data_IF_917815778898
#
_entry.id   IF_917815778898
#
_cell.length_a   1.000
_cell.length_b   1.000
_cell.length_c   1.000
_cell.angle_alpha   90.00
_cell.angle_beta   90.00
_cell.angle_gamma   90.00
#
_symmetry.space_group_name_H-M   'P 1'
#
loop_
_entity.id
_entity.type
_entity.pdbx_description
1 polymer ?
#
# COMPACT_ATOMS: atom_id res chain seq x y z
N UNK A 1 20.30 8.28 -5.04
CA UNK A 1 20.45 7.49 -6.13
C UNK A 1 20.33 6.10 -5.93
N UNK A 2 20.35 5.44 -4.33
CA UNK A 2 20.08 4.18 -4.03
C UNK A 2 18.49 3.83 -4.26
N UNK A 3 17.35 4.47 -4.08
CA UNK A 3 16.49 4.70 -3.84
C UNK A 3 15.56 4.40 -4.64
N UNK A 4 15.93 4.93 -5.68
CA UNK A 4 14.96 4.77 -7.72
C UNK A 4 15.22 3.35 -7.60
N UNK A 5 16.69 3.32 -7.45
CA UNK A 5 16.70 1.53 -8.25
C UNK A 5 15.90 0.33 -7.71
N UNK A 6 15.74 0.74 -5.98
CA UNK A 6 15.21 -0.15 -5.23
C UNK A 6 13.63 -0.10 -5.48
N UNK A 7 13.13 0.54 -6.33
CA UNK A 7 11.70 0.92 -6.27
C UNK A 7 11.80 0.08 -8.32
N UNK A 8 12.29 0.35 -8.96
CA UNK A 8 12.50 -0.23 -9.96
C UNK A 8 12.49 -1.74 -10.09
N UNK A 9 13.54 -2.14 -8.97
CA UNK A 9 13.45 -3.40 -9.26
C UNK A 9 12.16 -4.31 -8.48
N UNK A 10 11.51 -3.49 -7.57
CA UNK A 10 9.86 -4.16 -6.58
C UNK A 10 9.54 -4.22 -7.40
N UNK A 11 9.48 -3.16 -8.27
CA UNK A 11 8.21 -3.26 -9.60
C UNK A 11 8.46 -4.20 -10.03
N UNK A 12 9.46 -4.37 -11.10
CA UNK A 12 9.91 -5.65 -11.58
C UNK A 12 9.62 -6.42 -11.27
N UNK A 13 9.97 -7.27 -9.89
CA UNK A 13 9.61 -8.71 -9.21
C UNK A 13 7.84 -8.82 -9.28
N UNK A 14 7.21 -7.43 -8.73
CA UNK A 14 5.80 -7.20 -8.95
C UNK A 14 5.14 -7.67 -10.39
N UNK A 15 5.28 -7.34 -11.07
CA UNK A 15 4.83 -7.25 -12.39
C UNK A 15 5.19 -9.13 -12.79
N UNK A 16 5.81 -9.76 -12.24
CA UNK A 16 5.90 -10.81 -12.89
C UNK A 16 5.83 -11.90 -11.85
N UNK A 17 4.49 -12.67 -11.55
CA UNK A 17 3.88 -13.24 -10.71
C UNK A 17 5.36 -14.46 -10.56
N UNK A 18 5.43 -14.67 -11.45
CA UNK A 18 6.23 -16.05 -10.98
C UNK A 18 7.86 -16.00 -10.99
N UNK A 19 8.09 -14.89 -10.47
CA UNK A 19 9.27 -14.24 -10.01
C UNK A 19 10.32 -13.92 -11.18
N UNK A 20 11.10 -13.54 -10.58
CA UNK A 20 12.32 -12.91 -11.49
C UNK A 20 13.59 -13.74 -11.16
N UNK A 21 14.72 -14.22 -11.72
CA UNK A 21 16.19 -14.50 -11.73
C UNK A 21 17.04 -13.32 -11.75
N UNK A 22 18.08 -13.30 -11.09
CA UNK A 22 18.90 -11.56 -11.17
C UNK A 22 19.58 -11.40 -11.76
N UNK A 23 19.48 -12.45 -13.43
CA UNK A 23 19.93 -11.82 -14.50
C UNK A 23 18.92 -11.91 -15.87
N UNK A 24 17.02 -11.87 -15.16
CA UNK A 24 16.26 -11.82 -16.26
C UNK A 24 16.06 -9.82 -15.72
N UNK A 25 16.27 -9.84 -13.99
CA UNK A 25 16.35 -8.63 -13.41
C UNK A 25 17.35 -7.59 -14.25
N UNK A 26 18.39 -7.52 -14.38
CA UNK A 26 19.55 -7.43 -15.23
C UNK A 26 19.17 -6.61 -16.95
N UNK A 27 18.68 -7.76 -17.12
CA UNK A 27 18.18 -7.49 -18.54
C UNK A 27 17.17 -6.62 -18.81
N UNK A 28 15.86 -6.63 -18.00
CA UNK A 28 14.71 -5.87 -17.72
C UNK A 28 14.53 -4.69 -17.64
N UNK A 29 15.60 -4.01 -16.02
CA UNK A 29 15.86 -3.05 -15.87
C UNK A 29 16.94 -2.47 -16.48
N UNK A 30 17.88 -2.73 -17.34
CA UNK A 30 19.03 -2.28 -17.39
C UNK A 30 20.17 -1.79 -16.83
N UNK A 31 20.35 -2.97 -15.58
CA UNK A 31 21.54 -2.38 -14.36
C UNK A 31 22.35 -3.56 -14.77
N UNK A 32 23.26 -2.86 -14.16
CA UNK A 32 24.73 -3.92 -14.14
C UNK A 32 24.21 -5.13 -12.79
N UNK A 33 24.99 -6.14 -13.20
CA UNK A 33 24.99 -7.70 -12.50
C UNK A 33 24.88 -7.02 -11.05
N UNK A 34 26.36 -6.20 -10.62
CA UNK A 34 26.69 -6.27 -9.46
C UNK A 34 25.50 -4.97 -8.49
N UNK A 35 25.23 -4.18 -9.06
CA UNK A 35 23.79 -3.25 -9.01
C UNK A 35 22.56 -4.39 -8.42
N UNK A 36 22.21 -5.11 -9.28
CA UNK A 36 21.08 -5.78 -8.81
C UNK A 36 21.34 -6.58 -8.07
N UNK A 37 22.92 -7.63 -7.71
CA UNK A 37 23.09 -8.24 -6.44
C UNK A 37 23.44 -7.67 -5.30
N UNK A 38 23.68 -6.56 -5.22
CA UNK A 38 23.55 -5.68 -3.96
C UNK A 38 22.15 -5.05 -4.15
N UNK A 39 21.36 -4.53 -4.87
CA UNK A 39 20.01 -4.17 -4.21
C UNK A 39 19.02 -5.67 -3.60
N UNK A 40 19.22 -6.77 -4.62
CA UNK A 40 18.09 -7.89 -4.06
C UNK A 40 18.65 -8.24 -3.05
N UNK A 41 20.04 -7.89 -2.25
CA UNK A 41 20.44 -8.44 -0.81
C UNK A 41 19.78 -7.38 0.31
N UNK A 42 19.79 -6.26 -0.34
CA UNK A 42 18.95 -5.58 0.85
C UNK A 42 17.45 -5.37 0.96
N UNK A 43 17.15 -5.70 -0.46
CA UNK A 43 15.37 -6.35 -0.36
C UNK A 43 15.18 -7.95 0.37
N UNK A 44 16.40 -8.69 0.00
CA UNK A 44 15.82 -9.74 0.97
C UNK A 44 16.17 -9.51 2.74
N UNK A 45 17.62 -8.39 2.97
CA UNK A 45 17.74 -8.42 4.49
C UNK A 45 16.36 -7.70 4.94
N UNK A 46 15.56 -6.81 4.10
CA UNK A 46 14.29 -6.09 4.64
C UNK A 46 13.32 -6.87 4.59
N UNK A 47 13.26 -8.39 4.34
CA UNK A 47 12.38 -9.25 4.03
C UNK A 47 11.32 -9.12 2.94
N UNK A 48 11.31 -8.13 1.85
CA UNK A 48 10.82 -7.30 1.12
C UNK A 48 10.53 -8.41 -0.03
N UNK A 49 11.64 -9.05 -0.51
CA UNK A 49 11.28 -10.01 -1.79
C UNK A 49 11.64 -11.20 -0.70
N UNK A 50 11.73 -12.38 -1.23
CA UNK A 50 12.08 -13.88 -1.10
C UNK A 50 12.86 -14.98 -1.83
N UNK A 51 13.70 -15.82 -1.69
CA UNK A 51 13.96 -16.75 -2.97
C UNK A 51 13.15 -17.98 -2.69
N UNK A 52 12.46 -18.00 -3.95
CA UNK A 52 11.44 -18.36 -4.43
C UNK A 52 11.61 -20.03 -5.38
N UNK A 53 12.84 -21.14 -4.49
CA UNK A 53 13.64 -21.66 -5.06
C UNK A 53 14.30 -21.62 -6.51
N UNK A 54 14.58 -23.02 -7.22
CA UNK A 54 14.92 -22.31 -8.20
C UNK A 54 14.51 -23.67 -9.42
N UNK A 55 14.75 -22.50 -10.67
CA UNK A 55 14.35 -23.18 -11.98
C UNK A 55 15.41 -23.45 -12.73
N UNK A 56 14.85 -24.21 -13.98
CA UNK A 56 15.77 -24.54 -14.84
C UNK A 56 16.03 -26.36 -15.03
N UNK A 57 15.96 -27.01 -15.63
CA UNK A 57 15.77 -28.39 -16.03
C UNK A 57 16.78 -28.65 -17.38
N UNK A 58 17.48 -27.72 -18.06
CA UNK A 58 18.33 -27.92 -19.31
C UNK A 58 19.91 -27.68 -18.43
N UNK A 59 20.72 -27.29 -19.78
CA UNK A 59 22.12 -27.44 -19.03
C UNK A 59 22.43 -26.23 -19.11
N UNK A 60 23.03 -25.30 -17.31
CA UNK A 60 23.65 -24.90 -16.96
C UNK A 60 22.89 -24.75 -15.32
N UNK A 61 23.10 -23.83 -14.47
CA UNK A 61 23.71 -23.80 -13.15
C UNK A 61 21.80 -23.20 -12.74
N UNK A 62 21.56 -24.33 -12.14
CA UNK A 62 19.77 -23.56 -11.84
C UNK A 62 19.83 -22.25 -11.28
N UNK A 63 18.86 -22.19 -11.67
CA UNK A 63 18.66 -20.08 -11.66
C UNK A 63 17.81 -19.97 -10.24
N UNK A 64 18.57 -18.93 -9.08
CA UNK A 64 16.73 -18.93 -7.51
C UNK A 64 16.48 -17.70 -8.33
N UNK A 65 15.25 -18.15 -8.11
CA UNK A 65 13.60 -17.06 -8.12
C UNK A 65 13.65 -16.09 -7.55
N UNK A 66 13.61 -14.83 -7.86
CA UNK A 66 13.30 -13.92 -6.47
C UNK A 66 11.53 -13.95 -6.72
N UNK A 67 10.91 -13.13 -5.67
CA UNK A 67 9.58 -13.30 -5.49
C UNK A 67 9.16 -12.17 -4.31
N UNK A 68 7.95 -11.47 -4.62
CA UNK A 68 7.60 -10.59 -3.32
C UNK A 68 7.36 -11.30 -2.66
N UNK A 69 7.72 -10.96 -1.14
CA UNK A 69 7.31 -11.60 0.53
C UNK A 69 5.95 -11.03 0.56
N UNK A 70 5.14 -11.65 0.52
CA UNK A 70 3.56 -11.37 0.58
C UNK A 70 3.86 -10.68 2.38
N UNK A 71 4.21 -10.77 3.01
CA UNK A 71 4.24 -10.81 4.85
C UNK A 71 5.20 -9.47 5.04
N UNK A 72 6.11 -9.14 3.91
CA UNK A 72 7.25 -8.48 3.83
C UNK A 72 6.56 -7.29 4.41
N UNK A 73 6.07 -6.56 3.74
CA UNK A 73 5.35 -4.61 4.32
C UNK A 73 3.40 -5.02 4.69
N UNK A 74 3.11 -4.06 5.08
CA UNK A 74 1.54 -4.38 4.68
C UNK A 74 1.00 -2.73 4.56
N UNK A 75 -0.23 -2.22 3.86
CA UNK A 75 -0.69 -1.20 3.99
C UNK A 75 -2.20 -1.56 4.57
N UNK A 76 -2.72 -0.65 4.84
CA UNK A 76 -4.12 0.41 4.83
C UNK A 76 -4.67 0.82 3.88
N UNK A 77 -6.16 0.33 3.65
CA UNK A 77 -6.30 1.03 2.43
C UNK A 77 -7.89 1.24 3.24
N UNK A 78 -8.06 2.23 3.49
CA UNK A 78 -9.90 3.30 3.60
C UNK A 78 -10.53 3.66 2.19
N UNK A 79 -11.28 3.50 2.13
CA UNK A 79 -12.62 4.22 1.31
C UNK A 79 -14.00 4.73 1.92
N UNK A 80 -13.66 5.95 2.07
CA UNK A 80 -14.84 6.76 3.11
C UNK A 80 -16.15 7.04 2.02
N UNK A 81 -17.10 6.84 1.42
CA UNK A 81 -18.30 6.46 0.82
C UNK A 81 -19.60 7.20 1.78
N UNK A 82 -20.20 8.07 1.45
CA UNK A 82 -21.84 8.85 2.07
C UNK A 82 -22.19 7.86 2.86
N UNK A 83 -22.56 5.97 2.47
CA UNK A 83 -23.19 5.33 2.67
C UNK A 83 -22.25 4.08 3.83
N UNK A 84 -21.33 4.18 3.42
CA UNK A 84 -20.69 2.73 3.86
C UNK A 84 -18.71 3.07 3.96
N UNK A 85 -18.22 3.27 4.80
CA UNK A 85 -16.72 3.02 4.92
C UNK A 85 -15.98 1.83 4.66
N UNK A 86 -15.19 1.37 3.78
CA UNK A 86 -14.58 0.16 4.11
C UNK A 86 -13.23 0.40 4.02
N UNK A 87 -13.04 -0.16 5.28
CA UNK A 87 -11.45 -0.80 5.21
C UNK A 87 -10.76 -2.17 4.94
N UNK A 88 -9.75 -2.18 4.54
CA UNK A 88 -8.65 -3.61 4.44
C UNK A 88 -7.44 -3.19 5.03
N UNK A 89 -7.30 -4.27 5.66
CA UNK A 89 -5.21 -4.33 5.31
C UNK A 89 -4.33 -5.33 4.34
N UNK A 90 -3.87 -5.00 3.48
CA UNK A 90 -3.64 -5.47 2.81
C UNK A 90 -2.29 -5.84 2.71
N UNK A 91 -1.69 -7.02 1.68
CA UNK A 91 -0.35 -7.48 2.25
C UNK A 91 0.75 -6.94 0.78
N UNK A 92 1.93 -7.25 0.81
CA UNK A 92 2.75 -6.45 -0.26
C UNK A 92 2.66 -7.10 -1.13
N UNK A 93 1.18 -7.93 -2.11
CA UNK A 93 1.47 -8.40 -3.36
C UNK A 93 -0.23 -7.84 -3.61
N UNK A 94 -0.49 -7.59 -2.18
CA UNK A 94 -2.29 -6.65 -2.78
C UNK A 94 -3.64 -7.87 -2.01
N UNK A 95 -3.03 -8.65 -1.43
CA UNK A 95 -4.24 -9.65 -0.95
C UNK A 95 -4.93 -9.26 -0.11
N UNK A 96 -6.36 -9.32 0.26
CA UNK A 96 -6.77 -8.55 1.83
C UNK A 96 -6.38 -9.90 2.97
N UNK A 97 -5.86 -9.08 3.99
CA UNK A 97 -5.23 -9.70 5.06
C UNK A 97 -6.40 -9.56 6.16
N UNK A 98 -7.03 -8.44 6.00
CA UNK A 98 -8.82 -8.16 7.44
C UNK A 98 -9.12 -7.00 6.44
N UNK A 99 -10.08 -7.11 6.65
CA UNK A 99 -11.45 -6.16 6.34
C UNK A 99 -12.49 -5.90 7.30
N UNK A 100 -12.75 -4.57 6.97
CA UNK A 100 -13.93 -4.02 8.01
C UNK A 100 -14.89 -2.97 7.13
N UNK A 101 -16.36 -3.20 7.43
CA UNK A 101 -17.30 -1.79 6.77
C UNK A 101 -18.10 -1.41 8.31
N UNK A 102 -18.12 -0.04 8.05
CA UNK A 102 -19.11 0.39 9.06
C UNK A 102 -20.16 1.22 8.18
N UNK A 103 -21.21 1.59 8.66
CA UNK A 103 -21.99 2.97 8.25
C UNK A 103 -21.55 4.31 8.21
N UNK A 104 -21.06 4.49 7.35
CA UNK A 104 -20.74 6.10 7.33
C UNK A 104 -21.38 6.63 8.41
N UNK A 105 -21.21 7.55 9.70
CA UNK A 105 -21.28 8.27 10.50
C UNK A 105 -22.03 9.33 9.91
N UNK A 106 -23.72 10.41 10.06
CA UNK A 106 -24.07 11.62 9.51
C UNK A 106 -22.79 12.23 9.38
N UNK A 107 -22.93 12.92 8.20
CA UNK A 107 -21.94 13.82 7.57
C UNK A 107 -21.38 15.31 7.94
N UNK A 108 -22.17 15.42 8.71
CA UNK A 108 -21.94 16.58 8.82
C UNK A 108 -21.05 17.57 9.94
N UNK A 109 -20.53 16.04 10.94
CA UNK A 109 -19.13 16.43 11.50
C UNK A 109 -17.84 16.18 11.09
N UNK A 110 -17.77 16.29 10.07
CA UNK A 110 -16.23 15.43 9.49
C UNK A 110 -14.93 15.00 11.03
N UNK A 111 -15.10 16.13 11.60
CA UNK A 111 -14.18 15.60 13.37
C UNK A 111 -15.04 14.30 13.68
N UNK A 112 -16.00 14.24 13.67
CA UNK A 112 -16.67 12.55 14.53
C UNK A 112 -16.43 11.68 13.67
N UNK A 113 -16.45 11.77 12.17
CA UNK A 113 -16.12 10.69 10.97
C UNK A 113 -14.41 10.43 11.32
N UNK A 114 -13.68 10.82 11.41
CA UNK A 114 -12.21 10.86 11.34
C UNK A 114 -11.73 10.35 12.46
N UNK A 115 -12.46 10.66 13.94
CA UNK A 115 -11.93 9.78 15.26
C UNK A 115 -12.71 8.28 14.91
N UNK A 116 -13.83 8.17 14.47
CA UNK A 116 -14.50 7.22 13.89
C UNK A 116 -13.28 6.32 13.29
N UNK A 117 -13.06 6.75 12.10
CA UNK A 117 -12.23 6.15 10.92
C UNK A 117 -11.02 5.99 11.69
N UNK A 118 -10.65 6.33 12.43
CA UNK A 118 -8.58 6.40 13.13
C UNK A 118 -9.42 5.00 14.22
N UNK A 119 -10.45 4.91 14.80
CA UNK A 119 -10.54 3.98 15.78
C UNK A 119 -10.91 2.91 14.90
N UNK A 120 -11.32 2.26 13.85
CA UNK A 120 -11.70 0.91 13.13
C UNK A 120 -10.52 0.66 12.84
N UNK A 121 -9.22 1.94 12.10
CA UNK A 121 -8.17 1.64 11.51
C UNK A 121 -7.60 0.85 12.47
N UNK A 122 -7.41 1.57 13.91
CA UNK A 122 -6.47 0.50 15.41
C UNK A 122 -7.22 -0.50 15.51
N UNK A 123 -8.60 -0.84 15.35
CA UNK A 123 -9.04 -2.24 15.85
C UNK A 123 -9.27 -2.93 14.24
N UNK A 124 -9.48 -3.08 13.23
CA UNK A 124 -8.49 -3.87 12.19
C UNK A 124 -7.43 -3.94 12.07
N UNK A 125 -6.48 -3.17 12.31
CA UNK A 125 -5.03 -3.90 12.31
C UNK A 125 -4.64 -4.82 13.50
N UNK A 126 -5.16 -4.34 14.69
CA UNK A 126 -5.25 -5.15 16.09
C UNK A 126 -6.06 -6.68 15.72
N UNK A 127 -7.12 -6.29 15.17
CA UNK A 127 -7.91 -7.88 14.49
C UNK A 127 -6.98 -8.56 13.32
N UNK A 128 -6.45 -7.95 12.79
CA UNK A 128 -5.08 -8.72 11.57
C UNK A 128 -4.29 -9.14 12.10
N UNK A 129 -3.42 -9.07 12.99
CA UNK A 129 -2.59 -9.72 13.83
C UNK A 129 -1.04 -9.41 13.35
N UNK A 130 -0.77 -8.41 12.19
CA UNK A 130 0.12 -7.53 11.69
C UNK A 130 1.12 -6.85 12.54
N UNK A 131 2.39 -7.14 12.73
CA UNK A 131 3.28 -6.05 12.52
C UNK A 131 3.29 -4.39 12.51
N UNK A 132 3.13 -3.95 13.24
CA UNK A 132 2.29 -2.43 12.95
C UNK A 132 3.91 -2.20 12.25
N UNK A 133 4.95 -2.23 12.71
CA UNK A 133 6.23 -1.35 12.14
C UNK A 133 6.28 -2.24 11.28
N UNK A 134 5.55 -3.08 10.67
CA UNK A 134 5.76 -3.36 8.44
C UNK A 134 4.44 -2.13 8.30
N UNK A 135 3.36 -1.65 9.20
CA UNK A 135 2.62 -1.29 8.41
C UNK A 135 3.45 0.47 7.23
N UNK A 136 3.55 0.24 5.84
CA UNK A 136 4.16 0.77 5.01
C UNK A 136 2.96 2.77 5.22
N UNK A 137 1.84 2.68 5.59
CA UNK A 137 0.90 4.04 5.63
C UNK A 137 -0.27 3.50 5.23
N UNK A 138 -1.24 3.98 5.31
CA UNK A 138 -2.67 4.53 4.57
C UNK A 138 -3.11 5.29 3.74
N UNK A 139 -3.69 4.20 2.59
CA UNK A 139 -4.16 4.88 1.29
C UNK A 139 -5.83 5.27 1.68
N UNK A 140 -6.06 6.70 1.78
CA UNK A 140 -7.71 7.01 1.56
C UNK A 140 -8.18 7.67 0.50
N UNK A 141 -9.20 6.52 -0.35
CA UNK A 141 -10.24 6.77 -1.69
C UNK A 141 -11.44 7.68 -1.06
N UNK A 142 -12.02 8.79 -1.28
CA UNK A 142 -12.66 9.64 -0.96
C UNK A 142 -13.77 10.40 -2.38
N UNK A 143 -14.92 10.43 -2.63
CA UNK A 143 -15.62 11.01 -3.41
C UNK A 143 -15.30 12.36 -3.59
N UNK A 144 -15.40 12.81 -4.83
CA UNK A 144 -15.91 14.44 -4.68
C UNK A 144 -14.60 15.35 -5.11
N UNK A 145 -14.45 16.51 -5.18
CA UNK A 145 -13.60 16.84 -5.61
C UNK A 145 -12.59 16.62 -4.54
N UNK A 146 -11.30 16.50 -4.87
CA UNK A 146 -9.59 16.67 -3.40
C UNK A 146 -9.00 17.44 -4.33
N UNK A 147 -8.52 18.14 -3.51
CA UNK A 147 -7.10 19.03 -3.76
C UNK A 147 -6.38 18.19 -2.89
N UNK A 148 -5.33 17.05 -3.84
CA UNK A 148 -4.52 16.11 -4.16
C UNK A 148 -3.16 16.78 -3.17
N UNK A 149 -3.13 18.06 -4.08
CA UNK A 149 -1.71 18.37 -3.42
C UNK A 149 -1.94 18.86 -1.78
N UNK A 150 -2.61 19.40 -1.49
CA UNK A 150 -3.34 19.82 0.24
C UNK A 150 -3.68 18.29 0.86
N UNK A 151 -4.22 17.69 0.33
CA UNK A 151 -5.30 16.42 0.92
C UNK A 151 -6.20 16.88 1.16
N UNK A 152 -7.34 18.00 0.71
CA UNK A 152 -8.09 18.44 1.17
C UNK A 152 -9.67 18.30 0.25
N UNK A 153 -10.51 17.86 0.94
CA UNK A 153 -11.76 17.51 0.43
C UNK A 153 -12.40 19.07 0.38
N UNK A 154 -12.48 19.15 -1.22
CA UNK A 154 -13.24 20.99 -1.29
C UNK A 154 -14.67 20.55 -1.66
N UNK A 155 -15.94 21.48 -1.27
CA UNK A 155 -17.16 20.98 -1.46
C UNK A 155 -17.77 19.76 -2.07
N UNK A 156 -17.51 18.92 -1.33
CA UNK A 156 -18.18 17.27 -1.51
C UNK A 156 -19.70 17.21 -1.96
N UNK A 157 -20.64 16.99 -2.99
CA UNK A 157 -22.21 16.98 -3.11
C UNK A 157 -22.69 16.04 -2.17
N UNK A 158 -21.79 15.60 -1.79
CA UNK A 158 -22.42 14.08 -1.30
C UNK A 158 -21.79 13.73 -0.02
N UNK A 159 -21.08 14.75 1.02
CA UNK A 159 -20.93 15.03 2.56
C UNK A 159 -20.67 15.91 2.88
N UNK A 160 -22.09 16.34 3.12
CA UNK A 160 -22.73 17.89 3.58
C UNK A 160 -21.81 18.25 4.83
N UNK A 161 -20.98 19.17 5.34
CA UNK A 161 -20.21 19.93 6.56
C UNK A 161 -18.45 19.82 5.98
N UNK A 162 -18.20 18.87 4.73
CA UNK A 162 -17.25 18.51 4.30
C UNK A 162 -16.30 19.16 3.73
N UNK A 163 -17.00 20.92 3.60
CA UNK A 163 -16.14 22.01 2.96
C UNK A 163 -14.49 22.25 3.42
N UNK A 164 -13.66 22.06 2.68
CA UNK A 164 -12.45 22.44 2.74
C UNK A 164 -11.80 21.70 3.83
N UNK A 165 -12.15 20.54 4.15
CA UNK A 165 -11.43 19.45 5.55
C UNK A 165 -10.02 19.01 4.79
N UNK A 166 -9.21 19.34 5.82
CA UNK A 166 -7.89 18.70 5.62
C UNK A 166 -7.79 17.37 6.08
N UNK A 167 -8.19 16.52 5.45
CA UNK A 167 -8.72 14.88 5.68
C UNK A 167 -7.24 14.57 5.85
N UNK A 168 -6.36 14.06 5.10
CA UNK A 168 -4.89 13.81 5.12
C UNK A 168 -4.26 14.03 6.78
N UNK A 169 -4.00 15.09 6.75
CA UNK A 169 -3.52 15.53 7.66
C UNK A 169 -3.92 15.42 9.11
N UNK A 170 -5.43 15.38 9.43
CA UNK A 170 -6.71 15.28 10.59
C UNK A 170 -6.68 13.66 10.66
N UNK A 171 -6.53 13.28 9.88
CA UNK A 171 -6.21 11.18 9.81
C UNK A 171 -5.25 10.84 10.09
N UNK A 172 -3.76 11.75 9.45
CA UNK A 172 -2.02 11.45 9.68
C UNK A 172 -2.42 11.13 11.40
N UNK A 173 -2.84 12.72 11.70
CA UNK A 173 -2.40 12.89 12.93
C UNK A 173 -3.12 12.22 14.43
N UNK A 174 -4.26 11.55 13.60
CA UNK A 174 -5.79 10.44 14.41
C UNK A 174 -4.90 9.37 14.64
N UNK A 175 -3.96 8.87 13.29
CA UNK A 175 -3.88 7.76 13.52
C UNK A 175 -1.91 7.52 13.60
N UNK A 176 -1.20 8.23 13.55
CA UNK A 176 0.51 8.19 13.41
C UNK A 176 0.86 7.69 12.03
N UNK A 177 -0.24 7.55 10.80
CA UNK A 177 0.29 6.81 9.52
C UNK A 177 0.55 8.11 8.98
N UNK A 178 1.38 7.52 7.91
CA UNK A 178 1.63 8.74 6.69
C UNK A 178 0.43 8.08 6.04
N UNK A 179 -0.50 9.44 5.54
CA UNK A 179 -1.71 8.90 5.21
C UNK A 179 -1.14 9.82 3.12
N UNK A 180 -2.09 8.72 1.98
CA UNK A 180 -2.17 9.49 0.98
C UNK A 180 -3.57 9.21 0.76
N UNK A 181 -3.93 10.65 -0.14
CA UNK A 181 -5.43 10.78 -0.10
C UNK A 181 -5.28 10.76 -1.67
N UNK A 182 -6.31 9.68 -2.67
CA UNK A 182 -6.51 9.45 -3.78
C UNK A 182 -7.74 9.84 -3.95
N UNK A 183 -8.21 10.29 -5.38
CA UNK A 183 -9.71 10.38 -5.47
C UNK A 183 -10.18 9.04 -6.00
N UNK A 184 -11.28 9.05 -5.58
CA UNK A 184 -12.11 6.74 -5.78
C UNK A 184 -12.33 7.56 -7.18
N UNK A 185 -11.43 6.86 -7.98
CA UNK A 185 -11.79 6.72 -9.14
C UNK A 185 -12.04 5.32 -9.63
N UNK A 186 -13.56 5.39 -9.43
CA UNK A 186 -14.45 4.27 -10.20
C UNK A 186 -13.99 3.70 -11.52
N UNK A 187 -13.02 2.69 -11.79
CA UNK A 187 -12.66 2.06 -12.64
C UNK A 187 -13.57 0.76 -12.88
N UNK A 188 -14.80 1.28 -13.25
CA UNK A 188 -15.34 -0.03 -13.66
C UNK A 188 -14.94 -1.48 -14.26
#
# INVERSE_FOLDING_TARGET
MGDFNLTVILDAIRRSSGGLSRVELAQIVGLSPQTISNISRRLLDQHLIVEAGKEGSGPGKPRTMLRLNPAGMYAIGVHLDPAVTTFVVLDLVGAVVQHARIKTPGGNDPAAVISTMATEIEQLVADSGVDTGRIAGLGLAVPGPIDLDHGTVVDPPLLPGWDRVELRDALAKATGYSVLVDKDVTSA
#
